data_IF_168505232774
#
_entry.id   IF_168505232774
#
_cell.length_a   1.000
_cell.length_b   1.000
_cell.length_c   1.000
_cell.angle_alpha   90.00
_cell.angle_beta   90.00
_cell.angle_gamma   90.00
#
_symmetry.space_group_name_H-M   'P 1'
#
loop_
_entity.id
_entity.type
_entity.pdbx_description
1 polymer ?
#
# COMPACT_ATOMS: atom_id res chain seq x y z
N UNK A 1 -4.86 -1.55 5.38
CA UNK A 1 -4.54 -3.07 4.50
C UNK A 1 -3.98 -2.39 3.45
N UNK A 2 -2.84 -3.05 3.01
CA UNK A 2 -2.31 -2.93 1.21
C UNK A 2 -3.12 -3.19 0.47
N UNK A 3 -3.58 -2.48 -0.91
CA UNK A 3 -3.77 -3.06 -2.23
C UNK A 3 -3.46 -3.81 -2.68
N UNK A 4 -1.83 -4.27 -3.19
CA UNK A 4 -0.85 -4.91 -3.68
C UNK A 4 0.03 -5.53 -2.84
N UNK A 5 0.24 -6.87 -3.34
CA UNK A 5 1.70 -7.24 -3.48
C UNK A 5 3.01 -6.57 -3.05
N UNK A 6 3.51 -6.44 -2.21
CA UNK A 6 5.18 -5.32 -2.27
C UNK A 6 5.89 -6.80 -2.20
N UNK A 7 5.76 -7.35 -1.08
CA UNK A 7 6.88 -8.66 -0.59
C UNK A 7 6.30 -9.30 -0.03
N UNK A 8 5.88 -10.46 -1.20
CA UNK A 8 5.14 -11.52 -0.15
C UNK A 8 6.05 -12.22 1.17
N UNK A 9 7.04 -12.61 0.74
CA UNK A 9 8.23 -12.88 1.44
C UNK A 9 8.36 -12.58 3.19
N UNK A 10 8.25 -10.92 3.27
CA UNK A 10 8.32 -10.81 4.37
C UNK A 10 6.92 -10.00 4.47
N UNK A 11 5.74 -10.77 4.26
CA UNK A 11 4.35 -10.31 4.64
C UNK A 11 3.58 -9.35 4.29
N UNK A 12 4.20 -8.36 3.25
CA UNK A 12 3.43 -7.10 2.86
C UNK A 12 2.89 -7.72 1.58
N UNK A 13 1.72 -8.28 1.58
CA UNK A 13 0.85 -9.16 0.63
C UNK A 13 -0.10 -8.17 0.64
N UNK A 14 -0.90 -8.20 -0.38
CA UNK A 14 -2.38 -7.56 -0.80
C UNK A 14 -3.51 -7.99 0.68
N UNK A 15 -4.15 -7.21 1.29
CA UNK A 15 -4.73 -7.67 2.20
C UNK A 15 -4.45 -7.72 3.77
N UNK A 16 -3.02 -7.16 3.70
CA UNK A 16 -1.94 -7.27 5.08
C UNK A 16 -2.68 -5.86 5.62
N UNK A 17 -2.72 -6.12 7.10
CA UNK A 17 -3.06 -5.38 7.89
C UNK A 17 -2.25 -4.37 8.74
N UNK A 18 -1.97 -3.55 8.54
CA UNK A 18 -1.06 -2.09 8.69
C UNK A 18 -1.14 -1.10 9.94
N UNK A 19 -0.78 -0.69 11.24
CA UNK A 19 -1.20 0.56 11.63
C UNK A 19 -0.13 1.92 10.87
N UNK A 20 -0.56 2.45 10.96
CA UNK A 20 -0.04 3.92 10.80
C UNK A 20 0.92 4.34 11.66
N UNK A 21 1.98 4.37 11.72
CA UNK A 21 2.78 5.28 12.74
C UNK A 21 3.06 6.78 12.45
N UNK A 22 4.09 7.01 11.03
CA UNK A 22 4.10 8.40 10.74
C UNK A 22 3.85 8.83 9.16
N UNK A 23 3.50 9.62 8.58
CA UNK A 23 3.17 9.88 7.18
C UNK A 23 4.22 10.97 7.28
N UNK A 24 4.75 10.57 5.64
CA UNK A 24 5.35 11.49 5.20
C UNK A 24 5.05 12.05 3.41
N UNK A 25 5.61 13.02 3.13
CA UNK A 25 5.10 13.29 1.73
C UNK A 25 5.13 12.23 0.77
N UNK A 26 5.95 11.51 0.75
CA UNK A 26 6.38 10.14 -0.48
C UNK A 26 6.54 8.81 0.41
N UNK A 27 6.20 9.03 1.63
CA UNK A 27 6.61 7.09 2.46
C UNK A 27 5.56 7.47 3.76
N UNK A 28 5.08 6.44 3.78
CA UNK A 28 4.84 6.01 5.66
C UNK A 28 5.56 4.86 5.72
N UNK A 29 5.46 5.25 7.38
CA UNK A 29 6.12 4.28 8.16
C UNK A 29 4.64 3.45 9.29
N UNK A 30 5.05 2.49 8.62
CA UNK A 30 3.69 1.42 9.24
C UNK A 30 3.96 0.19 9.77
N UNK A 31 3.77 -0.15 10.74
CA UNK A 31 3.49 -1.37 11.63
C UNK A 31 2.89 -2.53 10.83
N UNK A 32 3.15 -4.11 11.15
CA UNK A 32 2.36 -5.13 10.83
C UNK A 32 1.25 -4.91 12.08
N UNK A 33 0.26 -5.08 12.11
CA UNK A 33 -1.05 -6.11 12.94
C UNK A 33 -0.47 -6.88 13.35
N UNK A 34 0.11 -7.86 12.90
CA UNK A 34 0.41 -8.86 13.60
C UNK A 34 1.61 -9.37 13.97
N UNK A 35 2.70 -8.36 13.70
CA UNK A 35 3.93 -8.57 13.95
C UNK A 35 4.72 -7.12 14.21
N UNK A 36 5.21 -6.91 15.05
CA UNK A 36 6.32 -5.59 15.82
C UNK A 36 6.58 -4.92 15.27
N UNK A 37 7.24 -5.33 13.53
CA UNK A 37 8.24 -5.01 12.88
C UNK A 37 7.32 -3.67 11.64
N UNK A 38 8.65 -2.93 11.78
CA UNK A 38 8.66 -1.21 10.96
C UNK A 38 8.85 -1.71 9.39
N UNK A 39 7.65 -1.20 8.75
CA UNK A 39 8.30 -0.84 7.20
C UNK A 39 8.14 0.50 6.70
N UNK A 40 8.79 0.68 5.77
CA UNK A 40 8.38 1.84 5.23
C UNK A 40 7.91 1.16 3.50
N UNK A 41 6.74 2.02 3.75
CA UNK A 41 5.84 2.57 2.51
C UNK A 41 5.76 3.18 1.54
N UNK A 42 6.21 3.11 -0.28
CA UNK A 42 6.68 4.23 -0.71
C UNK A 42 5.17 3.96 -1.34
N UNK A 43 4.91 5.50 -2.40
CA UNK A 43 4.07 5.46 -3.72
C UNK A 43 4.43 5.11 -4.88
N UNK A 44 3.56 4.02 -4.87
CA UNK A 44 3.68 3.41 -6.28
C UNK A 44 2.94 3.82 -7.88
N UNK A 45 3.22 3.93 -8.49
CA UNK A 45 2.95 4.43 -9.75
C UNK A 45 1.76 3.05 -10.48
N UNK A 46 0.52 3.46 -10.84
CA UNK A 46 -0.36 2.75 -11.55
C UNK A 46 -0.12 3.06 -12.60
N UNK A 47 -0.32 2.31 -13.58
CA UNK A 47 -0.08 2.52 -15.54
C UNK A 47 -1.17 1.64 -15.95
N UNK A 48 -2.65 2.42 -16.65
CA UNK A 48 -3.78 2.34 -16.90
C UNK A 48 -3.46 1.91 -18.43
N UNK A 49 -2.75 0.97 -18.99
CA UNK A 49 -2.21 0.79 -20.84
C UNK A 49 -3.87 -0.53 -20.95
N UNK A 50 -4.93 0.41 -21.46
CA UNK A 50 -5.68 0.19 -22.59
C UNK A 50 -5.14 0.86 -23.81
N UNK A 51 -5.21 0.42 -24.92
CA UNK A 51 -4.99 0.59 -26.55
C UNK A 51 -5.20 1.98 -26.67
N UNK A 52 -4.91 3.42 -25.93
CA UNK A 52 -5.58 4.51 -25.92
C UNK A 52 -4.27 5.67 -26.17
N UNK A 53 -4.67 6.51 -26.78
CA UNK A 53 -3.56 7.54 -27.63
C UNK A 53 -2.86 7.88 -26.74
N UNK A 54 -3.42 7.73 -25.22
CA UNK A 54 -2.58 8.50 -24.30
C UNK A 54 -2.61 6.96 -22.77
N UNK A 55 -0.95 7.08 -22.33
CA UNK A 55 -0.93 6.39 -21.26
C UNK A 55 -1.52 6.99 -19.42
N UNK A 56 -2.25 7.17 -18.92
CA UNK A 56 -2.94 7.28 -17.75
C UNK A 56 -2.10 6.55 -16.62
N UNK A 57 -1.51 7.27 -15.70
CA UNK A 57 -0.39 7.45 -14.54
C UNK A 57 -1.09 7.74 -13.58
N UNK A 58 -1.43 7.08 -12.35
CA UNK A 58 -2.07 7.43 -11.20
C UNK A 58 -0.62 6.70 -9.93
N UNK A 59 -0.27 7.93 -9.15
CA UNK A 59 0.75 7.68 -8.10
C UNK A 59 0.19 7.88 -6.82
N UNK A 60 -0.19 6.71 -6.42
CA UNK A 60 -0.94 6.24 -4.55
C UNK A 60 0.18 5.46 -4.09
N UNK A 61 -0.33 5.95 -2.54
CA UNK A 61 0.48 4.89 -1.79
C UNK A 61 -0.40 3.58 -1.91
N UNK A 62 0.06 2.40 -2.01
CA UNK A 62 -1.08 1.09 -2.07
C UNK A 62 -1.25 0.83 -0.50
N UNK A 63 -2.53 1.52 0.08
CA UNK A 63 -3.14 1.38 0.78
C UNK A 63 -4.65 1.57 1.08
N UNK A 64 -5.23 1.54 1.95
CA UNK A 64 -6.71 2.18 2.08
C UNK A 64 -6.38 2.03 3.19
N UNK A 65 -7.48 2.74 3.70
CA UNK A 65 -8.07 2.81 5.68
C UNK A 65 -8.86 1.79 5.46
N UNK A 66 -8.77 1.11 6.58
CA UNK A 66 -10.25 -0.38 6.98
C UNK A 66 -10.30 -0.03 7.67
N UNK A 67 -11.81 0.26 8.38
CA UNK A 67 -12.04 0.34 9.69
C UNK A 67 -12.38 -1.01 10.21
N UNK A 68 -12.03 -1.98 11.68
CA UNK A 68 -12.22 -2.96 11.97
C UNK A 68 -13.62 -3.78 11.73
N UNK A 69 -14.60 -2.40 10.89
CA UNK A 69 -15.94 -3.68 10.83
C UNK A 69 -16.74 -3.61 9.10
N UNK A 70 -15.64 -4.22 8.62
CA UNK A 70 -16.10 -3.96 6.98
C UNK A 70 -15.69 -5.56 6.56
N UNK A 71 -16.84 -6.62 6.40
CA UNK A 71 -16.92 -7.48 5.98
C UNK A 71 -17.04 -7.74 4.59
#
# INVERSE_FOLDING_TARGET
MFLRNLDVSSGMGNGTRLIINKLKRKCVLCLFAIESNNTLVQNISCYKDKKLLFRLKRTQFPCRVMYPFMI
#
